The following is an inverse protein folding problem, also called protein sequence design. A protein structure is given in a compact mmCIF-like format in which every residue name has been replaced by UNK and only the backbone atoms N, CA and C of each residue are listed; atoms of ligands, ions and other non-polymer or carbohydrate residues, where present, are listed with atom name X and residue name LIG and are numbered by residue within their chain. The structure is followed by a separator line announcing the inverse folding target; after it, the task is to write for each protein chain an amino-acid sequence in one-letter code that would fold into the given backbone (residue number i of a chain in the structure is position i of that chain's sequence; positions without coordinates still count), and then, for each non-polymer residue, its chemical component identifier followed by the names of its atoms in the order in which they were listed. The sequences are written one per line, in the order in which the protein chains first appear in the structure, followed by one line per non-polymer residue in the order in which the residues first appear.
data_IF_914622463372
#
_entry.id   IF_914622463372
#
_cell.length_a   1.000
_cell.length_b   1.000
_cell.length_c   1.000
_cell.angle_alpha   90.00
_cell.angle_beta   90.00
_cell.angle_gamma   90.00
#
_symmetry.space_group_name_H-M   'P 1'
#
loop_
_entity.id
_entity.type
_entity.pdbx_description
1 polymer ?
#
# COMPACT_ATOMS: atom_id res chain seq x y z
N UNK A 1 -6.70 15.17 -18.87
CA UNK A 1 -7.86 13.73 -18.52
C UNK A 1 -8.08 13.20 -18.79
N UNK A 2 -8.86 13.56 -20.35
CA UNK A 2 -9.46 12.45 -20.90
C UNK A 2 -8.46 11.70 -21.56
N UNK A 3 -7.16 11.22 -21.89
CA UNK A 3 -6.46 10.82 -22.43
C UNK A 3 -6.04 9.62 -21.04
N UNK A 4 -5.92 10.20 -20.05
CA UNK A 4 -5.81 9.39 -19.32
C UNK A 4 -7.03 8.52 -18.96
N UNK A 5 -8.36 9.01 -19.37
CA UNK A 5 -9.30 7.91 -19.07
C UNK A 5 -9.43 6.95 -20.38
N UNK A 6 -8.44 6.75 -21.22
CA UNK A 6 -8.25 5.39 -21.78
C UNK A 6 -8.29 4.45 -20.97
N UNK A 7 -6.63 4.78 -20.22
CA UNK A 7 -5.82 4.00 -19.31
C UNK A 7 -6.78 3.75 -18.03
N UNK A 8 -7.54 4.33 -17.30
CA UNK A 8 -8.17 4.80 -15.85
C UNK A 8 -9.55 4.68 -16.21
N UNK A 9 -10.21 3.85 -16.86
CA UNK A 9 -11.72 3.62 -17.06
C UNK A 9 -12.72 4.51 -15.78
N UNK A 10 -12.48 4.21 -14.93
CA UNK A 10 -13.26 4.42 -13.67
C UNK A 10 -12.54 4.00 -12.43
N UNK A 11 -12.84 4.75 -11.23
CA UNK A 11 -12.57 4.00 -9.55
C UNK A 11 -12.93 2.86 -9.62
N UNK A 12 -11.92 1.86 -8.97
CA UNK A 12 -12.34 0.45 -8.31
C UNK A 12 -12.74 0.77 -7.00
N UNK A 13 -13.89 -0.30 -6.67
CA UNK A 13 -14.10 -0.56 -5.51
C UNK A 13 -13.80 -1.32 -4.79
N UNK A 14 -13.53 -1.69 -3.53
CA UNK A 14 -13.01 -3.36 -2.51
C UNK A 14 -14.42 -4.39 -2.89
N UNK A 15 -15.44 -4.06 -3.05
CA UNK A 15 -16.63 -4.85 -2.89
C UNK A 15 -17.08 -5.33 -3.93
N UNK A 16 -15.96 -4.75 -5.35
CA UNK A 16 -16.87 -5.06 -6.82
C UNK A 16 -17.77 -4.28 -7.38
N UNK A 17 -18.27 -5.11 -8.01
CA UNK A 17 -19.80 -4.47 -8.61
C UNK A 17 -19.68 -3.67 -9.82
N UNK A 18 -20.48 -3.03 -10.29
CA UNK A 18 -20.77 -2.52 -11.68
C UNK A 18 -20.67 -1.21 -11.26
N UNK A 19 -20.03 0.19 -12.22
CA UNK A 19 -20.10 1.32 -12.36
C UNK A 19 -20.97 1.66 -13.85
N UNK A 20 -22.25 2.05 -13.51
CA UNK A 20 -23.40 2.52 -14.30
C UNK A 20 -23.67 3.57 -15.00
N UNK A 21 -22.89 4.06 -16.04
CA UNK A 21 -22.98 5.53 -16.61
C UNK A 21 -21.14 6.09 -16.30
N UNK A 22 -21.00 6.55 -17.01
CA UNK A 22 -19.71 7.39 -17.40
C UNK A 22 -19.64 8.51 -16.99
N UNK A 23 -21.06 9.64 -16.93
CA UNK A 23 -21.18 11.18 -16.49
C UNK A 23 -19.90 11.40 -15.63
N UNK A 24 -20.47 10.84 -14.12
CA UNK A 24 -20.17 10.85 -12.81
C UNK A 24 -18.79 10.83 -12.71
N UNK A 25 -18.31 9.33 -13.29
CA UNK A 25 -16.45 9.59 -13.51
C UNK A 25 -16.04 10.21 -14.03
N UNK A 26 -16.46 10.97 -15.38
CA UNK A 26 -15.96 11.70 -16.24
C UNK A 26 -16.20 13.16 -14.96
N UNK A 27 -16.56 13.18 -14.34
CA UNK A 27 -17.00 15.02 -13.56
C UNK A 27 -16.31 14.58 -12.64
N UNK A 28 -15.95 13.30 -12.01
CA UNK A 28 -15.30 13.40 -10.83
C UNK A 28 -13.70 12.77 -11.36
N UNK A 29 -13.13 12.64 -12.16
CA UNK A 29 -12.27 13.15 -12.71
C UNK A 29 -11.32 14.07 -13.12
N UNK A 30 -12.34 14.73 -13.95
CA UNK A 30 -11.74 16.75 -14.55
C UNK A 30 -11.82 17.52 -13.12
N UNK A 31 -12.69 17.38 -12.06
CA UNK A 31 -12.94 18.12 -10.79
C UNK A 31 -12.68 17.82 -9.68
N UNK A 32 -12.67 16.51 -9.55
CA UNK A 32 -12.19 15.47 -7.94
C UNK A 32 -13.41 15.87 -7.03
N UNK A 33 -14.70 15.64 -7.70
CA UNK A 33 -15.65 16.11 -7.34
C UNK A 33 -16.72 15.10 -8.20
N UNK A 34 -18.00 14.26 -7.76
CA UNK A 34 -18.40 13.51 -8.94
C UNK A 34 -19.43 12.64 -8.35
N UNK A 35 -20.58 12.25 -8.96
CA UNK A 35 -21.58 10.78 -8.73
C UNK A 35 -21.67 10.10 -9.32
N UNK A 36 -20.79 9.19 -8.78
CA UNK A 36 -21.02 7.68 -9.48
C UNK A 36 -21.93 7.03 -9.26
N UNK A 37 -22.48 5.91 -10.01
CA UNK A 37 -23.81 5.26 -9.59
C UNK A 37 -23.15 3.71 -9.88
N UNK A 38 -23.38 3.00 -8.50
CA UNK A 38 -22.63 1.78 -8.60
C UNK A 38 -24.00 0.99 -8.53
N UNK A 39 -23.80 -0.19 -9.18
CA UNK A 39 -24.92 -1.50 -9.41
C UNK A 39 -24.07 -3.07 -8.69
N UNK A 40 -24.59 -3.61 -8.27
CA UNK A 40 -24.79 -5.47 -7.45
C UNK A 40 -24.17 -5.67 -9.04
N UNK A 41 -23.06 -6.86 -8.82
CA UNK A 41 -23.12 -7.57 -9.82
C UNK A 41 -24.54 -9.19 -9.29
N UNK A 42 -25.01 -9.14 -10.46
CA UNK A 42 -26.21 -10.03 -10.44
C UNK A 42 -26.26 -11.07 -11.64
N UNK A 43 -27.17 -12.20 -11.49
CA UNK A 43 -26.88 -13.00 -12.76
C UNK A 43 -28.23 -13.66 -12.61
N UNK A 44 -28.92 -13.76 -13.66
CA UNK A 44 -30.22 -14.88 -13.27
C UNK A 44 -29.78 -15.86 -14.21
N UNK A 45 -30.08 -17.07 -12.98
CA UNK A 45 -29.95 -18.31 -12.67
C UNK A 45 -31.04 -19.19 -13.36
N UNK A 46 -31.28 -19.76 -14.70
CA UNK A 46 -32.66 -20.37 -15.67
C UNK A 46 -32.89 -21.77 -14.71
N UNK A 47 -33.99 -22.34 -13.58
CA UNK A 47 -33.91 -23.13 -13.05
C UNK A 47 -35.23 -23.91 -13.84
N UNK A 48 -35.04 -25.38 -13.56
CA UNK A 48 -36.51 -26.42 -13.96
C UNK A 48 -37.49 -26.11 -13.60
N UNK A 49 -37.71 -25.46 -12.81
CA UNK A 49 -39.08 -25.23 -11.90
C UNK A 49 -39.26 -23.85 -11.97
N UNK A 50 -38.20 -22.48 -11.32
CA UNK A 50 -38.30 -20.96 -11.28
C UNK A 50 -36.87 -20.72 -11.82
N UNK A 51 -36.52 -19.66 -11.90
CA UNK A 51 -35.61 -18.67 -12.27
C UNK A 51 -35.16 -17.67 -10.86
N UNK A 52 -33.54 -17.77 -10.70
CA UNK A 52 -32.69 -17.03 -9.14
C UNK A 52 -32.49 -16.38 -10.08
N UNK A 53 -32.28 -15.17 -8.86
CA UNK A 53 -31.05 -14.48 -9.43
C UNK A 53 -30.01 -13.94 -8.23
N UNK A 54 -29.42 -14.66 -8.71
CA UNK A 54 -28.03 -14.72 -8.11
C UNK A 54 -26.92 -13.81 -7.85
N UNK A 55 -26.56 -12.98 -6.56
CA UNK A 55 -26.12 -11.67 -6.71
C UNK A 55 -24.74 -12.20 -5.69
N UNK A 56 -23.02 -11.59 -6.55
CA UNK A 56 -22.27 -11.91 -6.05
C UNK A 56 -21.36 -11.06 -6.00
N UNK A 57 -21.83 -9.66 -5.89
CA UNK A 57 -20.85 -8.38 -5.46
C UNK A 57 -21.97 -7.80 -5.16
N UNK A 58 -22.05 -6.72 -4.42
CA UNK A 58 -22.96 -5.78 -3.71
C UNK A 58 -22.18 -4.12 -3.96
N UNK A 59 -22.62 -3.36 -4.00
CA UNK A 59 -22.63 -1.58 -4.33
C UNK A 59 -21.58 -1.44 -2.75
N UNK A 60 -20.63 -0.55 -2.82
CA UNK A 60 -19.58 -0.53 -1.62
C UNK A 60 -20.64 0.31 -0.42
N UNK A 61 -20.02 -0.04 0.78
CA UNK A 61 -20.99 0.81 1.52
C UNK A 61 -22.22 0.29 2.21
N UNK A 62 -22.34 -0.54 1.41
CA UNK A 62 -23.90 -1.44 1.25
C UNK A 62 -23.70 -2.91 2.47
N UNK A 63 -24.66 -2.54 3.45
CA UNK A 63 -24.75 -3.60 4.64
C UNK A 63 -26.04 -5.08 3.60
N UNK A 64 -25.33 -6.59 3.76
CA UNK A 64 -25.31 -7.22 3.03
C UNK A 64 -26.69 -7.81 3.94
N UNK A 65 -26.86 -7.90 5.28
CA UNK A 65 -27.99 -7.98 5.65
C UNK A 65 -29.02 -7.03 6.19
N UNK A 66 -29.01 -6.01 6.03
CA UNK A 66 -30.20 -5.26 5.97
C UNK A 66 -30.56 -4.89 4.38
N UNK A 67 -29.85 -4.84 3.54
CA UNK A 67 -30.55 -5.36 1.94
C UNK A 67 -31.46 -6.49 2.21
N UNK A 68 -30.84 -7.72 2.23
CA UNK A 68 -31.86 -8.81 2.46
C UNK A 68 -33.28 -8.88 3.20
N UNK A 69 -32.73 -8.06 4.36
CA UNK A 69 -34.36 -7.64 5.00
C UNK A 69 -34.87 -6.40 4.50
N UNK A 70 -34.46 -5.64 3.59
CA UNK A 70 -35.14 -4.65 2.85
C UNK A 70 -35.89 -5.26 2.01
N UNK A 71 -35.57 -6.05 1.01
CA UNK A 71 -35.95 -7.03 0.40
C UNK A 71 -36.85 -7.40 0.74
N UNK A 72 -36.86 -8.61 1.79
CA UNK A 72 -38.40 -9.29 2.22
C UNK A 72 -38.82 -8.22 2.68
N UNK A 73 -38.86 -7.29 3.68
CA UNK A 73 -39.71 -5.86 3.57
C UNK A 73 -40.87 -5.69 2.77
N UNK A 74 -40.12 -5.49 1.34
CA UNK A 74 -40.45 -4.70 0.20
C UNK A 74 -41.55 -5.92 -0.18
N UNK A 75 -41.26 -7.09 0.08
CA UNK A 75 -42.05 -8.72 -0.88
C UNK A 75 -43.89 -8.66 -0.08
N UNK A 76 -43.19 -8.10 1.77
CA UNK A 76 -44.01 -8.48 2.47
C UNK A 76 -45.27 -7.14 2.05
N UNK A 77 -44.29 -5.87 2.22
CA UNK A 77 -45.68 -4.84 1.63
C UNK A 77 -46.15 -4.82 0.45
N UNK A 78 -46.15 -5.42 -0.25
CA UNK A 78 -46.32 -6.10 -1.88
C UNK A 78 -46.23 -4.81 -3.03
N UNK A 79 -44.79 -4.70 -2.40
CA UNK A 79 -44.24 -3.09 -3.38
C UNK A 79 -43.57 -3.75 -4.35
N UNK A 80 -42.67 -4.81 -4.14
CA UNK A 80 -42.13 -6.14 -5.38
C UNK A 80 -43.10 -7.02 -5.12
N UNK A 81 -43.66 -7.98 -6.47
CA UNK A 81 -44.19 -8.68 -6.70
C UNK A 81 -43.23 -9.92 -7.55
N UNK A 82 -43.51 -11.07 -7.70
CA UNK A 82 -42.59 -12.02 -8.06
C UNK A 82 -41.40 -12.58 -7.48
N UNK A 83 -41.32 -12.36 -5.84
CA UNK A 83 -40.15 -12.84 -5.57
C UNK A 83 -40.77 -14.04 -4.52
N UNK A 84 -40.47 -15.22 -4.32
CA UNK A 84 -40.98 -16.35 -3.17
C UNK A 84 -40.04 -16.63 -2.01
N UNK A 85 -38.79 -16.02 -2.46
CA UNK A 85 -37.31 -16.30 -0.89
C UNK A 85 -36.63 -15.40 -1.24
N UNK A 86 -35.60 -14.82 -0.03
CA UNK A 86 -34.56 -14.43 -0.26
C UNK A 86 -33.84 -14.44 0.62
N UNK A 87 -32.13 -15.69 0.65
CA UNK A 87 -31.60 -16.18 1.02
C UNK A 87 -30.49 -15.77 1.11
N UNK A 88 -29.70 -15.57 2.34
CA UNK A 88 -27.70 -15.50 2.27
C UNK A 88 -27.43 -16.94 2.12
N UNK A 89 -26.80 -17.05 1.01
CA UNK A 89 -25.75 -18.52 0.47
C UNK A 89 -24.85 -18.38 0.90
N UNK A 90 -23.85 -17.17 1.42
CA UNK A 90 -22.95 -16.90 1.23
C UNK A 90 -21.97 -18.04 2.10
N UNK A 91 -20.69 -17.61 1.78
CA UNK A 91 -19.56 -19.06 2.48
C UNK A 91 -18.50 -18.49 2.27
N UNK A 92 -17.37 -19.81 2.26
CA UNK A 92 -15.83 -18.94 2.38
C UNK A 92 -15.19 -19.02 0.91
N UNK A 93 -16.24 -19.28 0.12
CA UNK A 93 -15.82 -19.61 -1.67
C UNK A 93 -16.50 -17.86 -2.21
N UNK A 94 -16.73 -16.73 -1.46
CA UNK A 94 -17.84 -15.86 -1.59
C UNK A 94 -18.83 -15.68 -1.11
N UNK A 95 -19.17 -13.92 -1.60
CA UNK A 95 -20.40 -13.66 -1.33
C UNK A 95 -21.93 -14.61 -2.37
N UNK A 96 -22.43 -14.78 -1.79
CA UNK A 96 -23.66 -15.02 -2.65
C UNK A 96 -24.99 -15.02 -2.35
N UNK A 97 -26.09 -14.16 -2.45
CA UNK A 97 -27.33 -14.00 -2.06
C UNK A 97 -28.17 -14.18 -3.36
N UNK A 98 -29.16 -15.58 -3.16
CA UNK A 98 -30.14 -15.72 -3.96
C UNK A 98 -31.65 -15.57 -3.84
N UNK A 99 -31.92 -14.87 -4.62
CA UNK A 99 -33.78 -14.45 -4.93
C UNK A 99 -33.95 -15.12 -5.69
N UNK A 100 -35.31 -16.23 -5.17
CA UNK A 100 -35.74 -17.04 -5.49
C UNK A 100 -37.41 -16.43 -6.19
N UNK A 101 -36.69 -16.41 -7.46
CA UNK A 101 -38.70 -15.96 -7.90
C UNK A 101 -39.55 -17.13 -8.70
N UNK A 102 -40.80 -16.23 -8.39
CA UNK A 102 -42.13 -16.86 -8.73
C UNK A 102 -41.95 -17.73 -10.10
N UNK A 103 -42.91 -18.67 -10.64
CA UNK A 103 -43.14 -19.27 -11.54
C UNK A 103 -43.61 -18.30 -12.49
N UNK A 104 -44.72 -17.41 -12.58
CA UNK A 104 -45.51 -16.68 -13.00
C UNK A 104 -44.40 -15.15 -13.07
N UNK A 105 -43.51 -14.88 -13.11
CA UNK A 105 -42.82 -13.75 -12.70
C UNK A 105 -41.52 -13.90 -13.39
N UNK A 106 -41.16 -12.74 -14.44
CA UNK A 106 -40.20 -12.56 -15.25
C UNK A 106 -39.16 -12.10 -14.33
N UNK A 107 -37.79 -12.44 -13.84
CA UNK A 107 -36.45 -12.70 -13.30
C UNK A 107 -35.75 -11.11 -13.89
N UNK A 108 -36.04 -10.60 -15.24
CA UNK A 108 -35.46 -9.73 -15.86
C UNK A 108 -36.27 -8.20 -14.95
N UNK A 109 -37.61 -7.90 -15.21
CA UNK A 109 -38.54 -7.36 -14.32
C UNK A 109 -38.32 -7.07 -12.89
N UNK A 110 -38.14 -8.12 -12.59
CA UNK A 110 -38.16 -8.36 -10.96
C UNK A 110 -36.15 -7.40 -10.61
N UNK A 111 -35.41 -8.34 -11.45
CA UNK A 111 -34.21 -7.68 -10.93
C UNK A 111 -34.10 -5.62 -11.44
N UNK A 112 -34.58 -5.33 -12.63
CA UNK A 112 -35.03 -4.12 -12.78
C UNK A 112 -36.04 -3.30 -11.43
N UNK A 113 -36.87 -3.75 -10.93
CA UNK A 113 -37.57 -3.09 -9.70
C UNK A 113 -36.40 -3.11 -8.45
N UNK A 114 -35.36 -4.26 -8.35
CA UNK A 114 -34.64 -4.52 -7.08
C UNK A 114 -33.53 -3.10 -7.20
N UNK A 115 -33.25 -2.99 -8.39
CA UNK A 115 -32.37 -1.70 -8.77
C UNK A 115 -32.47 -0.50 -8.85
N UNK A 116 -34.32 -0.46 -8.82
CA UNK A 116 -34.53 1.08 -9.01
C UNK A 116 -34.78 1.18 -7.49
N UNK A 117 -35.90 -0.02 -6.59
CA UNK A 117 -36.36 0.41 -4.99
C UNK A 117 -35.17 -0.17 -4.01
N UNK A 118 -33.76 -0.68 -4.47
CA UNK A 118 -32.59 -1.43 -3.41
C UNK A 118 -31.83 -0.62 -3.23
N UNK A 119 -30.81 -0.50 -2.15
CA UNK A 119 -29.24 -0.66 -2.39
C UNK A 119 -28.54 -1.50 -3.67
N UNK A 120 -29.24 -2.23 -4.19
CA UNK A 120 -28.40 -3.24 -5.04
C UNK A 120 -27.79 -2.38 -6.62
N UNK A 121 -28.83 -1.35 -6.35
CA UNK A 121 -28.09 -0.18 -6.63
C UNK A 121 -28.04 1.53 -5.96
N UNK A 122 -26.95 2.19 -6.15
CA UNK A 122 -26.82 2.99 -5.34
C UNK A 122 -25.49 4.28 -5.86
N UNK A 123 -25.59 5.46 -5.39
CA UNK A 123 -24.60 6.30 -5.54
C UNK A 123 -23.29 6.38 -4.99
N UNK A 124 -22.03 6.86 -5.58
CA UNK A 124 -21.12 6.91 -4.28
C UNK A 124 -20.50 8.47 -4.72
N UNK A 125 -20.75 8.97 -3.76
CA UNK A 125 -20.37 10.70 -3.86
C UNK A 125 -18.71 11.04 -3.82
N UNK A 126 -17.87 10.90 -4.96
CA UNK A 126 -16.37 10.97 -5.06
C UNK A 126 -16.37 11.99 -4.45
N UNK A 127 -15.27 12.62 -3.78
CA UNK A 127 -14.67 13.70 -3.35
C UNK A 127 -12.79 13.26 -3.28
N UNK A 128 -12.21 13.44 -4.53
CA UNK A 128 -10.57 13.08 -4.38
C UNK A 128 -10.05 14.08 -3.22
N UNK A 129 -10.00 13.89 -2.43
CA UNK A 129 -8.75 15.11 -1.00
C UNK A 129 -7.89 14.09 -0.66
N UNK A 130 -6.22 14.87 -1.44
CA UNK A 130 -4.91 14.41 -0.77
C UNK A 130 -4.22 15.33 -0.13
N UNK A 131 -3.31 14.79 0.68
CA UNK A 131 -2.80 15.98 1.19
C UNK A 131 -1.42 16.39 -0.11
N UNK A 132 -1.33 17.73 -0.06
CA UNK A 132 -0.35 18.11 -1.50
C UNK A 132 0.79 19.42 -0.36
N UNK A 133 2.01 18.62 -0.24
CA UNK A 133 2.80 19.27 0.63
C UNK A 133 2.21 19.63 2.20
N UNK A 134 1.65 18.85 2.80
CA UNK A 134 0.98 18.39 4.35
C UNK A 134 -0.34 19.48 4.46
N UNK A 135 -0.97 20.25 3.28
CA UNK A 135 -2.62 20.51 2.69
C UNK A 135 -3.37 20.13 2.39
N UNK A 136 -4.39 19.60 2.87
CA UNK A 136 -5.14 19.11 2.29
C UNK A 136 -5.95 19.79 0.73
N UNK A 137 -6.00 19.11 -0.29
CA UNK A 137 -6.45 19.74 -1.72
C UNK A 137 -7.21 18.65 -2.33
N UNK A 138 -8.44 19.32 -2.92
CA UNK A 138 -9.00 18.53 -3.92
C UNK A 138 -8.07 18.74 -5.35
N UNK A 139 -8.63 17.05 -5.95
CA UNK A 139 -7.64 16.53 -7.05
C UNK A 139 -8.07 16.05 -8.14
N UNK A 140 -7.80 16.49 -9.34
CA UNK A 140 -8.69 15.76 -10.32
C UNK A 140 -7.96 14.92 -10.26
N UNK A 141 -8.16 13.87 -11.24
CA UNK A 141 -7.22 12.67 -12.12
C UNK A 141 -5.47 12.88 -12.02
N UNK A 142 -5.63 13.88 -13.17
CA UNK A 142 -4.45 14.17 -13.51
C UNK A 142 -3.67 14.88 -12.43
N UNK A 143 -4.33 15.48 -11.43
CA UNK A 143 -2.97 16.04 -10.11
C UNK A 143 -2.89 14.65 -9.24
N UNK A 144 -3.69 14.11 -8.85
CA UNK A 144 -3.36 13.08 -8.50
C UNK A 144 -2.28 11.86 -8.74
N UNK A 145 -2.26 11.53 -9.78
CA UNK A 145 -1.33 11.43 -10.44
C UNK A 145 0.14 11.96 -10.65
N UNK A 146 0.08 13.18 -10.88
CA UNK A 146 1.15 13.85 -10.85
C UNK A 146 1.59 14.20 -9.39
N UNK A 147 0.89 14.22 -8.40
CA UNK A 147 1.59 14.72 -6.93
C UNK A 147 2.17 13.38 -6.58
N UNK A 148 1.31 12.33 -6.76
CA UNK A 148 1.94 11.17 -6.33
C UNK A 148 3.21 10.58 -7.01
N UNK A 149 3.60 11.09 -8.24
CA UNK A 149 4.94 10.79 -8.91
C UNK A 149 6.08 11.66 -8.21
N UNK A 150 5.14 12.57 -8.16
CA UNK A 150 6.52 14.15 -7.02
C UNK A 150 6.73 13.41 -6.15
N UNK A 151 5.79 13.33 -5.21
CA UNK A 151 5.83 12.53 -4.08
C UNK A 151 6.76 11.01 -3.92
N UNK A 152 6.34 9.91 -5.26
CA UNK A 152 7.36 9.11 -5.21
C UNK A 152 9.36 9.35 -5.56
N UNK A 153 9.32 10.48 -6.43
CA UNK A 153 10.56 11.24 -6.80
C UNK A 153 11.16 11.55 -5.52
N UNK A 154 10.57 12.01 -5.12
CA UNK A 154 11.50 12.67 -3.51
C UNK A 154 11.48 12.15 -2.67
N UNK A 155 10.75 11.09 -1.94
CA UNK A 155 10.97 9.61 -1.40
C UNK A 155 11.98 8.88 -1.41
N UNK A 156 12.22 8.55 -3.09
CA UNK A 156 13.55 7.71 -3.59
C UNK A 156 14.48 8.39 -3.68
N UNK A 157 14.69 10.06 -3.72
CA UNK A 157 16.20 10.69 -3.14
C UNK A 157 16.30 10.90 -1.91
N UNK A 158 15.11 11.29 -1.11
CA UNK A 158 15.25 10.87 0.62
C UNK A 158 16.16 9.81 0.93
N UNK A 159 15.32 8.81 0.45
CA UNK A 159 16.11 7.19 0.84
C UNK A 159 17.70 7.01 0.48
N UNK A 160 17.55 6.77 -1.03
CA UNK A 160 18.98 7.05 -1.42
C UNK A 160 19.99 8.15 -1.15
N UNK A 161 19.69 9.01 -0.70
CA UNK A 161 20.45 9.89 0.29
C UNK A 161 20.99 9.17 2.32
N UNK A 162 19.73 8.46 2.31
CA UNK A 162 20.31 8.21 4.02
C UNK A 162 21.10 6.87 3.65
N UNK A 163 20.67 6.07 2.72
CA UNK A 163 21.62 4.80 2.39
C UNK A 163 22.83 5.24 2.17
N UNK A 164 23.06 6.47 1.36
CA UNK A 164 24.67 6.53 0.94
C UNK A 164 25.12 7.20 2.09
N UNK A 165 24.52 8.15 2.82
CA UNK A 165 24.86 8.84 4.51
C UNK A 165 25.62 7.40 5.05
N UNK A 166 24.57 6.29 5.51
CA UNK A 166 24.80 5.43 6.16
C UNK A 166 26.30 4.76 5.58
N UNK A 167 26.34 4.54 4.41
CA UNK A 167 27.68 3.68 3.62
C UNK A 167 28.66 4.53 3.74
N UNK A 168 28.35 6.29 3.60
CA UNK A 168 30.07 6.50 3.88
C UNK A 168 29.97 6.44 5.44
N UNK A 169 29.16 6.84 6.03
CA UNK A 169 29.32 6.51 7.58
C UNK A 169 30.33 5.23 8.27
N UNK A 170 29.81 4.42 7.69
CA UNK A 170 30.21 2.71 7.37
C UNK A 170 31.52 3.14 6.93
N UNK A 171 31.81 3.03 5.68
CA UNK A 171 32.71 3.28 4.84
C UNK A 171 33.96 3.40 6.43
N UNK A 172 33.93 4.80 6.47
CA UNK A 172 34.84 5.87 7.26
C UNK A 172 34.98 5.25 8.28
N UNK A 173 34.18 4.41 9.07
CA UNK A 173 34.72 3.02 10.39
C UNK A 173 35.49 2.16 9.67
N UNK A 174 35.23 1.70 8.89
CA UNK A 174 36.03 0.53 8.00
C UNK A 174 37.49 0.72 8.20
N UNK A 175 37.48 1.92 7.04
CA UNK A 175 39.04 2.45 6.73
C UNK A 175 39.31 2.72 8.01
N UNK A 176 39.44 3.34 9.24
CA UNK A 176 39.61 3.30 10.18
C UNK A 176 40.30 1.84 10.93
N UNK A 177 39.70 0.96 11.01
CA UNK A 177 39.71 -0.61 11.41
C UNK A 177 40.71 -1.04 10.82
N UNK A 178 41.17 -0.79 9.47
CA UNK A 178 41.64 -1.17 8.11
C UNK A 178 42.97 -1.17 8.70
N UNK A 179 43.01 0.56 9.01
CA UNK A 179 44.84 1.28 9.05
C UNK A 179 44.92 0.55 10.08
N UNK A 180 43.93 -0.05 11.35
CA UNK A 180 44.30 -0.69 12.56
C UNK A 180 45.19 -1.86 12.75
N UNK A 181 44.56 -2.24 11.75
CA UNK A 181 44.72 -3.35 11.42
C UNK A 181 45.99 -4.48 10.76
N UNK A 182 46.39 -3.14 9.82
CA UNK A 182 47.33 -3.15 8.76
C UNK A 182 48.63 -2.63 9.87
N UNK A 183 48.52 -2.35 10.92
CA UNK A 183 49.73 -1.52 12.04
C UNK A 183 49.30 -1.88 14.19
N UNK A 184 48.77 -3.59 13.49
CA UNK A 184 48.21 -4.18 15.10
C UNK A 184 49.04 -3.45 16.11
N UNK A 185 50.14 -4.39 15.97
CA UNK A 185 51.07 -4.06 17.02
C UNK A 185 52.09 -2.82 17.42
N UNK A 186 51.62 -1.93 17.01
CA UNK A 186 51.51 -0.23 17.36
C UNK A 186 50.39 0.32 17.77
N UNK A 187 49.28 -0.04 17.31
CA UNK A 187 47.81 0.19 17.69
C UNK A 187 47.52 -0.49 19.42
N UNK A 188 48.19 -1.70 19.49
CA UNK A 188 48.32 -2.27 20.92
C UNK A 188 49.19 -1.52 21.79
N UNK A 189 50.12 -1.35 21.32
CA UNK A 189 51.59 -0.39 22.29
C UNK A 189 51.17 0.65 22.47
N UNK A 190 50.29 1.72 21.85
CA UNK A 190 49.75 2.70 22.15
C UNK A 190 48.28 2.47 23.08
N UNK A 191 47.37 1.64 23.12
CA UNK A 191 46.60 1.39 23.63
C UNK A 191 47.00 0.90 25.25
N UNK A 192 48.05 0.32 25.15
CA UNK A 192 48.32 -0.64 26.84
C UNK A 192 49.03 0.66 27.52
N UNK A 193 49.78 1.50 26.52
CA UNK A 193 50.57 2.85 27.05
C UNK A 193 49.82 3.65 27.68
N UNK A 194 48.53 3.62 27.25
CA UNK A 194 47.30 4.72 27.76
C UNK A 194 46.72 4.62 29.29
N UNK A 195 46.81 5.32 29.88
CA UNK A 195 46.11 5.20 31.59
C UNK A 195 44.50 5.26 31.38
N UNK A 196 44.24 5.71 30.21
CA UNK A 196 42.34 6.03 29.97
C UNK A 196 42.48 5.74 29.04
N UNK A 197 40.98 4.87 28.06
CA UNK A 197 40.22 4.97 27.31
C UNK A 197 40.22 5.88 25.84
N UNK A 198 40.68 7.65 26.59
CA UNK A 198 40.16 8.51 26.26
C UNK A 198 42.15 9.37 25.32
N UNK A 199 42.47 8.67 26.31
CA UNK A 199 44.61 9.07 26.42
C UNK A 199 44.66 8.11 25.09
N UNK A 200 44.36 6.77 25.14
CA UNK A 200 44.16 6.05 23.67
C UNK A 200 43.63 6.63 22.67
N UNK A 201 42.62 7.12 22.20
CA UNK A 201 41.75 7.80 21.31
C UNK A 201 42.84 9.31 21.08
N UNK A 202 42.81 9.43 21.69
CA UNK A 202 43.98 10.79 21.33
C UNK A 202 45.54 10.29 20.87
N UNK A 203 45.99 9.45 21.38
CA UNK A 203 47.32 8.50 20.81
C UNK A 203 47.01 8.20 19.46
N UNK A 204 45.85 7.43 19.12
CA UNK A 204 45.43 6.64 17.79
C UNK A 204 45.35 8.17 16.86
N UNK A 205 44.35 8.82 17.42
CA UNK A 205 44.09 10.24 16.29
C UNK A 205 45.67 10.81 16.07
N UNK A 206 46.69 11.32 16.96
CA UNK A 206 47.39 11.40 16.44
C UNK A 206 48.76 11.05 15.74
N UNK A 207 48.69 9.53 16.11
CA UNK A 207 49.83 8.68 15.46
C UNK A 207 49.41 8.45 13.84
N UNK A 208 47.77 8.23 13.81
CA UNK A 208 47.16 7.65 12.09
C UNK A 208 46.70 8.57 11.56
N UNK A 209 46.57 10.16 12.52
CA UNK A 209 45.47 11.10 11.69
C UNK A 209 44.45 10.47 11.69
N UNK A 210 43.69 8.95 12.67
CA UNK A 210 42.15 9.48 12.51
C UNK A 210 41.41 9.81 13.29
N UNK A 211 39.93 10.14 12.84
CA UNK A 211 38.79 10.56 13.45
C UNK A 211 38.87 10.35 14.89
N UNK A 212 38.31 10.77 16.02
CA UNK A 212 37.86 10.47 16.96
C UNK A 212 36.74 8.92 16.67
N UNK A 213 35.80 9.12 15.72
CA UNK A 213 35.05 8.21 15.52
C UNK A 213 35.42 6.86 15.29
N UNK A 214 36.49 7.13 14.27
CA UNK A 214 37.36 5.90 13.98
C UNK A 214 38.46 5.41 15.33
N UNK A 215 39.19 6.11 16.27
CA UNK A 215 39.79 5.78 16.59
C UNK A 215 38.86 5.42 17.89
N UNK A 216 37.84 5.57 18.40
CA UNK A 216 37.05 5.23 19.08
C UNK A 216 36.53 3.40 18.66
N UNK A 217 35.89 3.37 17.55
CA UNK A 217 35.81 2.02 16.96
C UNK A 217 37.26 1.09 16.97
N UNK A 218 38.31 1.84 16.95
CA UNK A 218 39.45 0.64 17.18
C UNK A 218 39.57 0.30 18.82
N UNK A 219 39.52 1.23 19.92
CA UNK A 219 39.29 1.04 21.45
C UNK A 219 38.59 0.24 21.26
N UNK A 220 37.24 -0.27 20.81
CA UNK A 220 35.68 -0.76 21.78
C UNK A 220 36.38 -1.71 20.46
N UNK A 221 37.31 -2.70 19.83
CA UNK A 221 37.30 -3.51 18.63
C UNK A 221 37.45 -4.45 19.54
N UNK A 222 37.09 -6.07 19.38
CA UNK A 222 36.93 -7.09 20.05
C UNK A 222 38.12 -7.56 19.60
N UNK A 223 38.87 -8.17 20.46
CA UNK A 223 40.08 -9.58 20.43
C UNK A 223 40.37 -10.37 19.42
N UNK A 224 39.13 -11.14 18.81
CA UNK A 224 38.28 -11.97 17.98
C UNK A 224 38.47 -11.09 16.66
N UNK A 225 38.33 -9.65 16.46
CA UNK A 225 38.71 -8.71 15.12
C UNK A 225 40.03 -9.16 14.83
N UNK A 226 40.59 -9.14 15.48
CA UNK A 226 42.19 -9.18 14.90
C UNK A 226 42.84 -10.43 14.32
N UNK A 227 42.01 -11.62 14.15
CA UNK A 227 42.64 -13.01 13.06
C UNK A 227 42.30 -12.45 11.61
N UNK A 228 43.32 -12.72 10.91
CA UNK A 228 43.29 -12.59 9.58
C UNK A 228 42.13 -12.79 8.83
N UNK A 229 41.48 -14.23 9.07
CA UNK A 229 39.94 -14.22 8.47
C UNK A 229 39.26 -13.07 8.76
N UNK A 230 39.24 -12.46 9.85
CA UNK A 230 38.09 -10.98 10.00
C UNK A 230 38.83 -9.85 9.16
N UNK A 231 40.25 -9.86 8.89
CA UNK A 231 40.65 -8.77 8.61
C UNK A 231 40.47 -9.21 6.78
N UNK A 232 40.50 -10.12 6.40
CA UNK A 232 39.83 -9.97 4.83
C UNK A 232 38.14 -9.73 4.94
N UNK A 233 37.71 -10.28 5.72
CA UNK A 233 36.19 -9.59 5.83
C UNK A 233 36.52 -8.32 5.85
N UNK A 234 37.29 -7.13 6.49
CA UNK A 234 36.67 -6.03 6.45
C UNK A 234 37.14 -5.57 5.43
N UNK A 235 38.42 -5.88 4.65
CA UNK A 235 38.43 -5.68 3.39
C UNK A 235 37.42 -5.80 2.38
N UNK A 236 36.70 -6.87 2.02
CA UNK A 236 35.98 -7.42 1.43
C UNK A 236 34.61 -6.00 1.81
N UNK A 237 34.06 -6.09 3.10
CA UNK A 237 32.80 -5.49 3.19
C UNK A 237 33.13 -3.57 2.56
N UNK A 238 34.27 -3.17 2.52
CA UNK A 238 34.92 -1.79 2.56
C UNK A 238 34.99 -1.53 1.01
N UNK A 239 35.42 -3.00 0.37
CA UNK A 239 34.81 -2.73 -0.98
C UNK A 239 33.54 -2.91 -1.49
N UNK A 240 32.96 -3.93 -0.72
CA UNK A 240 30.99 -3.98 -1.46
C UNK A 240 30.63 -2.95 -0.92
N UNK A 241 30.79 -1.54 0.10
CA UNK A 241 30.17 -0.59 0.71
C UNK A 241 30.89 0.29 -0.37
N UNK A 242 32.07 0.64 -1.06
CA UNK A 242 32.58 1.71 -2.10
C UNK A 242 31.68 1.32 -3.21
N UNK A 243 31.48 0.18 -3.86
CA UNK A 243 30.72 -0.42 -4.65
C UNK A 243 28.97 0.55 -4.91
N UNK A 244 28.80 0.53 -3.70
CA UNK A 244 27.78 0.97 -3.43
C UNK A 244 27.42 2.70 -2.93
N UNK A 245 28.31 2.76 -2.72
CA UNK A 245 28.82 4.58 -2.93
C UNK A 245 29.21 5.23 -4.28
#
# INVERSE_FOLDING_TARGET
VEELMEFVKAPDFPTGGFIYGVSGVREAYLTGRGRVIMRAKAEIESGQTHDKIVITEIPYNVNKAELIKYIADLVNDKKIEGISNANDESDRDGMRIVIDIKRDANASVVLNKLYKMTALQTSFGVNNVALVHGRPKTLNLRDLIKYFIEHRHEVVIRRTQFDLRKAKERAHILEGLIIASDNIDEVIRIIRAAKTPNDAIAGLIERFNLTEIQSRAIVEMRLRQLTGLMQDQLHAEYEEIMKQI
#
